data_IF_862281698772
#
_entry.id   IF_862281698772
#
_cell.length_a   1.000
_cell.length_b   1.000
_cell.length_c   1.000
_cell.angle_alpha   90.00
_cell.angle_beta   90.00
_cell.angle_gamma   90.00
#
_symmetry.space_group_name_H-M   'P 1'
#
loop_
_entity.id
_entity.type
_entity.pdbx_description
1 polymer ?
#
# COMPACT_ATOMS: atom_id res chain seq x y z
N UNK A 1 -26.02 17.78 9.45
CA UNK A 1 -25.65 16.96 10.27
C UNK A 1 -25.67 15.19 9.95
N UNK A 2 -24.46 15.08 9.72
CA UNK A 2 -23.21 14.58 9.96
C UNK A 2 -22.33 15.04 9.00
N UNK A 3 -21.32 15.53 8.74
CA UNK A 3 -20.04 15.10 7.80
C UNK A 3 -19.03 14.25 8.63
N UNK A 4 -19.18 12.65 8.39
CA UNK A 4 -17.97 11.97 8.56
C UNK A 4 -17.05 11.85 7.58
N UNK A 5 -15.67 12.67 7.96
CA UNK A 5 -14.63 12.50 7.66
C UNK A 5 -14.26 11.08 7.66
N UNK A 6 -14.34 10.22 7.05
CA UNK A 6 -13.64 8.60 6.46
C UNK A 6 -12.18 8.79 6.56
N UNK A 7 -11.56 9.43 6.93
CA UNK A 7 -10.09 9.72 6.58
C UNK A 7 -9.57 8.40 7.68
N UNK A 8 -9.26 7.04 6.76
CA UNK A 8 -8.20 6.09 7.36
C UNK A 8 -7.11 6.71 7.86
N UNK A 9 -7.00 6.49 9.47
CA UNK A 9 -6.07 6.93 10.56
C UNK A 9 -5.08 5.89 10.43
N UNK A 10 -3.78 6.42 9.74
CA UNK A 10 -2.37 5.20 10.09
C UNK A 10 -2.95 4.54 11.64
N UNK A 11 -3.17 5.49 12.70
CA UNK A 11 -2.73 5.11 13.74
C UNK A 11 -4.28 3.89 14.46
N UNK A 12 -4.93 3.77 13.77
CA UNK A 12 -5.99 2.40 13.91
C UNK A 12 -5.45 1.04 13.72
N UNK A 13 -4.32 0.99 13.20
CA UNK A 13 -3.71 -0.10 13.05
C UNK A 13 -2.67 -0.68 14.38
N UNK A 14 -2.69 -1.51 14.89
CA UNK A 14 -2.15 -2.07 16.03
C UNK A 14 -0.65 -2.08 15.21
N UNK A 15 -0.34 -2.51 16.63
CA UNK A 15 1.70 -2.84 16.35
C UNK A 15 1.84 -3.77 14.90
N UNK A 16 1.77 -2.75 13.77
CA UNK A 16 2.42 -3.93 12.32
C UNK A 16 3.04 -5.27 12.80
N UNK A 17 2.93 -6.43 12.60
CA UNK A 17 3.19 -7.46 13.06
C UNK A 17 4.96 -7.42 12.46
N UNK A 18 6.28 -7.72 13.23
CA UNK A 18 7.69 -8.18 12.55
C UNK A 18 7.51 -9.20 11.52
N UNK A 19 7.66 -9.04 9.99
CA UNK A 19 7.83 -9.91 9.32
C UNK A 19 7.84 -11.15 8.99
N UNK A 20 6.56 -11.54 8.26
CA UNK A 20 6.21 -12.63 7.33
C UNK A 20 5.66 -12.20 6.31
N UNK A 21 6.15 -11.64 5.42
CA UNK A 21 5.81 -11.84 4.19
C UNK A 21 5.05 -13.30 3.62
N UNK A 22 4.26 -13.44 3.26
CA UNK A 22 3.65 -14.69 3.01
C UNK A 22 4.65 -15.26 1.52
N UNK A 23 4.93 -16.44 1.67
CA UNK A 23 5.47 -16.45 -0.11
C UNK A 23 4.49 -16.02 -1.27
N UNK A 24 5.32 -15.58 -1.88
CA UNK A 24 4.71 -15.07 -3.47
C UNK A 24 4.46 -16.43 -4.16
N UNK A 25 2.83 -16.29 -4.29
CA UNK A 25 2.60 -17.83 -4.80
C UNK A 25 3.20 -17.48 -6.55
N UNK A 26 3.90 -18.70 -7.32
CA UNK A 26 4.51 -18.09 -8.26
C UNK A 26 3.51 -18.52 -9.83
N UNK A 27 2.17 -18.89 -9.84
CA UNK A 27 1.04 -19.01 -10.42
C UNK A 27 0.92 -17.10 -11.23
N UNK A 28 1.06 -15.88 -10.08
CA UNK A 28 0.73 -15.05 -10.22
C UNK A 28 1.71 -13.65 -10.67
N UNK A 29 1.86 -13.16 -11.74
CA UNK A 29 2.69 -12.21 -11.93
C UNK A 29 2.53 -10.66 -10.68
N UNK A 30 2.72 -11.30 -9.49
CA UNK A 30 3.26 -10.16 -8.12
C UNK A 30 4.16 -9.27 -8.97
N UNK A 31 3.63 -8.58 -7.96
CA UNK A 31 5.03 -7.35 -7.84
C UNK A 31 4.95 -6.84 -6.80
N UNK A 32 6.88 -7.00 -5.77
CA UNK A 32 7.04 -6.82 -4.92
C UNK A 32 6.78 -4.83 -4.65
N UNK A 33 6.40 -4.36 -3.66
CA UNK A 33 6.35 -2.97 -3.71
C UNK A 33 7.06 -2.64 -2.32
N UNK A 34 8.39 -2.20 -2.48
CA UNK A 34 9.09 -2.06 -1.01
C UNK A 34 8.93 -1.10 -0.31
N UNK A 35 9.24 -0.97 0.93
CA UNK A 35 8.52 0.18 2.06
C UNK A 35 8.86 1.20 1.55
N UNK A 36 8.11 2.30 2.36
CA UNK A 36 8.46 3.89 1.99
C UNK A 36 8.19 4.04 0.53
N UNK A 37 7.06 4.09 -0.31
CA UNK A 37 6.64 4.00 -1.61
C UNK A 37 5.59 5.22 -1.14
N UNK A 38 5.79 6.09 -2.34
CA UNK A 38 4.34 7.25 -2.23
C UNK A 38 3.49 7.16 -3.12
N UNK A 39 2.28 6.91 -2.99
CA UNK A 39 0.88 6.91 -4.11
C UNK A 39 0.37 8.33 -3.72
N UNK A 40 0.04 9.01 -5.12
CA UNK A 40 -0.81 9.82 -5.28
C UNK A 40 -2.03 8.90 -5.70
N UNK A 41 -3.56 9.48 -5.13
CA UNK A 41 -4.79 8.38 -5.51
C UNK A 41 -5.17 9.72 -7.13
N UNK A 42 -5.08 9.19 -7.45
CA UNK A 42 -6.01 9.67 -9.09
C UNK A 42 -7.82 9.43 -9.08
N UNK A 43 -7.97 8.51 -8.80
CA UNK A 43 -9.40 8.38 -8.73
C UNK A 43 -10.02 7.23 -7.51
N UNK A 44 -11.20 7.14 -7.32
CA UNK A 44 -11.69 6.44 -6.54
C UNK A 44 -13.15 6.11 -7.12
N UNK A 45 -13.80 5.02 -7.45
CA UNK A 45 -14.78 4.73 -7.96
C UNK A 45 -15.58 3.61 -6.90
N UNK A 46 -16.43 3.61 -6.50
CA UNK A 46 -17.39 2.68 -5.83
C UNK A 46 -18.44 1.83 -7.26
N UNK A 47 -18.28 1.05 -7.32
CA UNK A 47 -18.32 0.15 -8.97
C UNK A 47 -19.69 -0.94 -7.91
N UNK A 48 -20.18 -0.47 -7.08
CA UNK A 48 -21.49 -1.19 -6.33
C UNK A 48 -20.58 -2.54 -4.98
N UNK A 49 -21.90 -3.26 -4.82
CA UNK A 49 -21.65 -4.37 -3.24
C UNK A 49 -20.18 -4.13 -3.10
N UNK A 50 -20.01 -3.14 -2.58
CA UNK A 50 -18.87 -2.76 -1.61
C UNK A 50 -17.59 -2.67 -2.34
N UNK A 51 -17.93 -3.02 -3.81
CA UNK A 51 -16.44 -2.80 -4.70
C UNK A 51 -15.71 -1.98 -4.95
N UNK A 52 -14.16 -1.31 -4.27
CA UNK A 52 -13.88 0.19 -5.01
C UNK A 52 -12.83 -0.27 -5.83
N UNK A 53 -12.84 0.85 -6.82
CA UNK A 53 -11.62 0.77 -7.57
C UNK A 53 -10.92 2.12 -7.08
N UNK A 54 -9.70 2.25 -6.76
CA UNK A 54 -8.51 3.17 -6.71
C UNK A 54 -7.68 3.00 -7.69
N UNK A 55 -7.49 4.18 -8.28
CA UNK A 55 -6.49 4.20 -9.21
C UNK A 55 -5.43 5.25 -8.32
N UNK A 56 -4.38 5.06 -8.45
CA UNK A 56 -2.88 5.01 -8.01
C UNK A 56 -1.54 5.55 -8.71
N UNK A 57 -1.23 6.67 -8.76
CA UNK A 57 -0.01 6.77 -9.34
C UNK A 57 1.35 6.84 -8.60
N UNK A 58 1.96 6.39 -8.56
CA UNK A 58 3.83 6.27 -7.71
C UNK A 58 3.84 7.55 -8.34
N UNK A 59 4.60 8.53 -6.80
CA UNK A 59 5.51 9.48 -6.91
C UNK A 59 6.70 9.38 -6.38
N UNK A 60 7.60 10.04 -6.25
CA UNK A 60 8.75 10.16 -5.54
C UNK A 60 8.48 10.96 -4.15
N UNK A 61 9.02 9.88 -3.42
CA UNK A 61 8.99 10.69 -1.88
C UNK A 61 9.96 11.94 -1.41
N UNK A 62 9.23 12.77 -0.82
CA UNK A 62 10.01 14.43 -0.44
C UNK A 62 11.02 13.80 0.50
N UNK A 63 11.31 12.23 1.01
CA UNK A 63 12.79 12.02 1.27
C UNK A 63 13.12 11.20 0.96
N UNK A 64 14.33 10.42 1.06
CA UNK A 64 15.06 10.03 0.69
C UNK A 64 15.20 8.83 2.06
N UNK A 65 15.11 7.68 1.68
CA UNK A 65 15.24 6.49 2.46
C UNK A 65 16.97 6.13 3.26
N UNK A 66 16.79 6.13 4.47
CA UNK A 66 17.95 6.23 5.07
C UNK A 66 19.05 5.34 5.06
N UNK A 67 18.56 4.05 4.58
CA UNK A 67 19.19 2.93 4.81
C UNK A 67 18.22 2.38 3.50
N UNK A 68 18.71 1.12 2.35
CA UNK A 68 18.37 1.03 1.01
C UNK A 68 17.76 -0.56 1.99
N UNK A 69 16.51 -0.65 1.54
CA UNK A 69 15.96 -1.19 1.76
C UNK A 69 16.35 -2.89 1.18
N UNK A 70 16.36 -4.16 2.08
CA UNK A 70 17.29 -5.22 1.75
C UNK A 70 16.13 -5.79 0.76
N UNK A 71 16.46 -6.37 -0.94
CA UNK A 71 15.53 -6.71 -1.48
C UNK A 71 15.62 -8.44 -0.92
N UNK A 72 14.72 -9.20 -1.76
CA UNK A 72 14.86 -10.88 -1.26
C UNK A 72 15.49 -11.10 -2.35
N UNK A 73 16.56 -12.70 -2.24
CA UNK A 73 16.89 -13.10 -3.44
C UNK A 73 15.11 -13.68 -4.61
N UNK A 74 15.60 -13.30 -6.10
CA UNK A 74 14.63 -14.25 -6.24
C UNK A 74 14.63 -15.96 -5.78
N UNK A 75 13.61 -16.33 -5.61
CA UNK A 75 13.34 -17.78 -5.55
C UNK A 75 13.36 -18.49 -7.00
#
# INVERSE_FOLDING_TARGET
MASGNNALRFADFGALPKRMLAPIEADEDEVLLLPARKFHVKSCLDSGHGLHIVQVEEVTPEYDLLEPVPVPDPV
#
